data_IF_046374967416
#
_entry.id   IF_046374967416
#
_cell.length_a   1.000
_cell.length_b   1.000
_cell.length_c   1.000
_cell.angle_alpha   90.00
_cell.angle_beta   90.00
_cell.angle_gamma   90.00
#
_symmetry.space_group_name_H-M   'P 1'
#
loop_
_entity.id
_entity.type
_entity.pdbx_description
1 polymer ?
#
# COMPACT_ATOMS: atom_id res chain seq x y z
N UNK A 1 -2.58 12.88 -13.95
CA UNK A 1 -2.90 12.15 -12.50
C UNK A 1 -1.76 10.56 -13.08
N UNK A 2 -1.18 10.69 -11.89
CA UNK A 2 -0.42 9.14 -11.84
C UNK A 2 -1.10 8.45 -10.48
N UNK A 3 -1.29 6.79 -11.00
CA UNK A 3 -1.85 6.05 -10.16
C UNK A 3 -0.88 5.11 -9.49
N UNK A 4 -0.86 4.69 -8.45
CA UNK A 4 -0.11 3.45 -7.63
C UNK A 4 -0.48 2.42 -6.79
N UNK A 5 -0.16 1.51 -6.74
CA UNK A 5 -0.66 0.59 -6.07
C UNK A 5 0.09 0.86 -4.38
N UNK A 6 -0.99 0.22 -3.46
CA UNK A 6 0.07 0.15 -1.89
C UNK A 6 -1.07 -0.77 -1.55
N UNK A 7 -0.99 -1.58 -0.42
CA UNK A 7 -0.89 -2.56 0.44
C UNK A 7 -0.86 -2.51 1.69
N UNK A 8 -1.92 -2.52 2.72
CA UNK A 8 -1.92 -2.66 4.02
C UNK A 8 -1.47 -3.84 4.53
N UNK A 9 -0.66 -4.13 5.41
CA UNK A 9 -0.39 -5.64 5.35
C UNK A 9 -1.12 -6.64 6.70
N UNK A 10 -1.13 -7.73 6.77
CA UNK A 10 -1.67 -8.22 7.75
C UNK A 10 -1.73 -8.19 9.23
N UNK A 11 -0.49 -7.72 9.66
CA UNK A 11 -0.31 -7.31 11.40
C UNK A 11 -0.70 -5.85 11.00
N UNK A 12 -1.30 -4.89 10.35
CA UNK A 12 -1.24 -3.56 10.77
C UNK A 12 -3.06 -3.47 10.72
N UNK A 13 -3.80 -4.98 9.49
CA UNK A 13 -5.40 -4.66 9.67
C UNK A 13 -5.58 -5.16 11.13
N UNK A 14 -4.64 -6.23 11.32
CA UNK A 14 -5.33 -7.12 12.90
C UNK A 14 -4.76 -6.12 13.65
N UNK A 15 -3.91 -4.86 13.70
CA UNK A 15 -3.93 -4.05 14.50
C UNK A 15 -4.95 -2.97 14.89
N UNK A 16 -5.68 -3.29 13.30
CA UNK A 16 -6.88 -1.52 13.27
C UNK A 16 -6.88 -0.55 13.12
N UNK A 17 -5.74 -0.81 11.87
CA UNK A 17 -4.49 0.72 11.47
C UNK A 17 -5.32 1.19 9.79
N UNK A 18 -5.87 0.24 9.52
CA UNK A 18 -6.35 0.35 8.04
C UNK A 18 -6.87 2.17 8.07
N UNK A 19 -7.55 2.52 8.85
CA UNK A 19 -8.90 3.96 8.53
C UNK A 19 -7.13 4.80 8.55
N UNK A 20 -6.54 4.89 9.43
CA UNK A 20 -5.69 5.76 9.78
C UNK A 20 -4.32 5.75 9.17
N UNK A 21 -4.14 4.78 8.61
CA UNK A 21 -3.04 4.61 7.03
C UNK A 21 -3.84 5.32 5.90
N UNK A 22 -4.92 4.71 5.75
CA UNK A 22 -5.82 5.40 4.25
C UNK A 22 -6.00 7.10 4.65
N UNK A 23 -6.08 7.65 5.67
CA UNK A 23 -5.79 9.16 6.24
C UNK A 23 -5.03 9.59 5.93
N UNK A 24 -3.43 8.89 6.15
CA UNK A 24 -2.36 9.80 5.74
C UNK A 24 -2.16 9.52 4.45
N UNK A 25 -2.63 8.79 3.73
CA UNK A 25 -2.70 8.73 2.01
C UNK A 25 -3.68 10.18 1.65
N UNK A 26 -5.09 10.34 2.29
CA UNK A 26 -6.05 11.32 1.80
C UNK A 26 -5.54 12.52 1.88
N UNK A 27 -4.84 12.33 3.27
CA UNK A 27 -4.42 13.64 3.70
C UNK A 27 -3.02 14.29 3.19
N UNK A 28 -2.24 13.95 2.55
CA UNK A 28 -1.07 13.59 1.85
C UNK A 28 -1.54 14.08 0.20
N UNK A 29 -2.97 14.46 0.15
CA UNK A 29 -3.59 14.69 -1.52
C UNK A 29 -3.63 13.29 -1.92
N UNK A 30 -3.56 12.39 -2.10
CA UNK A 30 -3.75 11.21 -2.92
C UNK A 30 -5.50 10.86 -2.65
N UNK A 31 -5.98 10.83 -3.92
CA UNK A 31 -6.97 9.99 -3.68
C UNK A 31 -7.60 8.42 -3.81
N UNK A 32 -8.55 7.84 -3.16
CA UNK A 32 -8.34 6.42 -3.24
C UNK A 32 -9.26 6.01 -4.26
N UNK A 33 -8.52 5.63 -5.08
CA UNK A 33 -9.43 5.18 -6.39
C UNK A 33 -9.30 3.58 -7.01
N UNK A 34 -9.41 2.79 -5.69
CA UNK A 34 -9.92 1.62 -5.85
C UNK A 34 -9.45 0.99 -4.16
N UNK A 35 -10.14 0.33 -3.97
CA UNK A 35 -9.82 -0.38 -2.29
C UNK A 35 -10.80 -1.91 -2.23
N UNK A 36 -10.11 -2.61 -1.89
CA UNK A 36 -10.90 -4.08 -1.69
C UNK A 36 -9.93 -4.81 -0.33
N UNK A 37 -10.60 -5.58 0.71
CA UNK A 37 -10.07 -6.32 1.21
C UNK A 37 -9.85 -7.97 0.44
N UNK A 38 -8.78 -7.87 0.72
CA UNK A 38 -8.48 -10.00 -0.03
C UNK A 38 -7.63 -10.67 0.98
N UNK A 39 -7.70 -11.96 1.58
CA UNK A 39 -7.09 -12.74 2.15
C UNK A 39 -6.23 -13.47 0.93
N UNK A 40 -4.29 -13.00 0.70
CA UNK A 40 -4.22 -13.77 -0.04
C UNK A 40 -3.79 -15.22 0.24
N UNK A 41 -4.18 -16.46 -1.33
CA UNK A 41 -3.86 -17.61 -1.09
C UNK A 41 -2.33 -17.58 -1.16
N UNK A 42 -1.33 -19.01 -0.98
CA UNK A 42 -0.67 -19.13 -1.62
C UNK A 42 0.07 -18.71 -2.72
N UNK A 43 -0.92 -18.99 -3.89
CA UNK A 43 -0.61 -18.85 -5.57
C UNK A 43 -0.85 -17.50 -5.18
N UNK A 44 -1.99 -16.53 -5.09
CA UNK A 44 -2.06 -15.08 -4.60
C UNK A 44 -0.20 -14.54 -4.60
N UNK A 45 0.12 -15.09 -3.60
CA UNK A 45 1.61 -14.49 -3.42
C UNK A 45 2.79 -14.77 -3.86
N UNK A 46 2.88 -16.07 -4.53
CA UNK A 46 3.97 -16.60 -5.51
C UNK A 46 3.24 -15.85 -6.98
N UNK A 47 2.23 -15.43 -7.09
CA UNK A 47 2.00 -14.59 -8.25
C UNK A 47 2.46 -12.76 -8.08
N UNK A 48 2.16 -12.54 -7.23
CA UNK A 48 2.56 -11.59 -6.73
C UNK A 48 3.76 -10.83 -6.29
N UNK A 49 4.58 -11.53 -5.73
CA UNK A 49 6.16 -11.89 -5.49
C UNK A 49 6.90 -12.62 -5.99
N UNK A 50 6.28 -12.70 -7.43
CA UNK A 50 7.06 -13.50 -8.33
C UNK A 50 8.40 -13.84 -8.32
N UNK A 51 9.17 -12.45 -8.52
CA UNK A 51 10.54 -12.20 -8.89
C UNK A 51 11.39 -12.46 -7.09
N UNK A 52 10.69 -12.91 -6.34
CA UNK A 52 11.05 -13.28 -5.08
C UNK A 52 10.75 -14.38 -4.65
N UNK A 53 10.35 -15.53 -5.31
CA UNK A 53 9.86 -16.86 -4.97
C UNK A 53 11.17 -18.06 -4.76
N UNK A 54 12.15 -17.41 -5.63
CA UNK A 54 13.38 -18.35 -5.29
C UNK A 54 14.62 -17.92 -4.47
N UNK A 55 14.03 -16.80 -3.97
CA UNK A 55 15.17 -16.18 -3.19
C UNK A 55 14.75 -16.72 -1.39
N UNK A 56 15.56 -16.94 -0.28
CA UNK A 56 15.61 -17.74 0.83
C UNK A 56 14.41 -16.70 2.00
N UNK A 57 13.96 -15.48 1.94
CA UNK A 57 13.28 -14.83 2.70
C UNK A 57 11.80 -15.41 2.12
N UNK A 58 11.71 -16.08 1.33
CA UNK A 58 10.23 -16.08 0.19
C UNK A 58 9.28 -16.87 0.95
N UNK A 59 9.65 -18.31 2.09
CA UNK A 59 8.58 -18.56 3.05
C UNK A 59 8.02 -17.98 3.79
N UNK A 60 9.51 -17.11 4.66
CA UNK A 60 8.49 -16.03 5.68
C UNK A 60 7.55 -15.40 5.27
N UNK A 61 8.01 -14.69 3.80
CA UNK A 61 7.00 -13.82 3.50
C UNK A 61 5.91 -14.43 3.18
N UNK A 62 6.09 -15.60 2.51
CA UNK A 62 4.43 -16.21 2.17
C UNK A 62 3.65 -16.51 2.99
N UNK A 63 4.54 -16.86 4.13
CA UNK A 63 3.52 -17.67 5.09
C UNK A 63 2.93 -16.27 6.18
N UNK A 64 3.62 -15.44 6.03
CA UNK A 64 3.42 -13.84 6.70
C UNK A 64 2.40 -13.15 6.17
N UNK A 65 2.03 -13.27 4.68
CA UNK A 65 1.40 -12.73 3.66
C UNK A 65 -0.36 -13.51 3.75
N UNK A 66 0.06 -14.48 3.97
CA UNK A 66 -1.04 -15.61 3.73
C UNK A 66 -1.97 -16.13 5.30
N UNK A 67 -1.16 -15.00 6.50
CA UNK A 67 -2.07 -15.77 7.82
C UNK A 67 -3.41 -14.84 8.11
N UNK A 68 -3.44 -13.69 7.24
CA UNK A 68 -4.71 -12.68 7.14
C UNK A 68 -4.83 -11.89 6.14
N UNK A 69 -6.00 -11.38 6.04
CA UNK A 69 -6.27 -10.33 5.36
C UNK A 69 -5.56 -9.40 5.40
N UNK A 70 -5.46 -8.55 3.66
CA UNK A 70 -4.63 -7.16 3.44
C UNK A 70 -5.20 -6.00 2.71
N UNK A 71 -5.42 -4.99 2.80
CA UNK A 71 -6.04 -3.61 2.07
C UNK A 71 -5.23 -3.44 0.74
N UNK A 72 -5.82 -4.01 -0.16
CA UNK A 72 -5.13 -2.95 -1.60
C UNK A 72 -5.73 -2.08 -2.38
N UNK A 73 -4.83 -1.04 -2.29
CA UNK A 73 -5.29 0.19 -2.83
C UNK A 73 -4.72 0.57 -3.71
N UNK A 74 -5.53 1.35 -4.89
CA UNK A 74 -4.83 1.97 -6.10
C UNK A 74 -5.26 3.65 -5.67
N UNK A 75 -4.19 3.97 -5.32
CA UNK A 75 -3.87 5.20 -4.85
C UNK A 75 -3.40 6.42 -6.10
N UNK A 76 -4.33 7.55 -6.37
CA UNK A 76 -4.41 8.79 -7.36
C UNK A 76 -3.35 9.94 -7.17
N UNK A 77 -3.25 10.61 -8.03
CA UNK A 77 -2.80 12.50 -7.65
C UNK A 77 -1.60 12.76 -8.05
N UNK A 78 -0.58 13.49 -8.29
CA UNK A 78 0.50 14.26 -8.45
C UNK A 78 1.50 13.26 -8.09
N UNK A 79 2.36 13.07 -9.05
CA UNK A 79 3.55 12.17 -8.46
C UNK A 79 2.78 11.22 -7.19
N UNK A 80 2.56 10.18 -7.57
CA UNK A 80 1.62 9.46 -6.52
C UNK A 80 2.96 8.11 -6.06
N UNK A 81 3.50 7.91 -6.62
CA UNK A 81 4.56 6.68 -6.58
C UNK A 81 5.27 7.41 -5.56
N UNK A 82 5.76 8.50 -5.79
CA UNK A 82 7.35 8.79 -5.11
C UNK A 82 6.46 9.54 -3.38
N UNK A 83 4.66 10.14 -3.33
CA UNK A 83 4.32 10.26 -2.54
C UNK A 83 3.99 9.51 -1.47
N UNK A 84 3.75 8.22 -2.10
CA UNK A 84 3.28 7.11 -1.04
C UNK A 84 4.62 6.63 -0.39
N UNK A 85 5.84 6.35 -1.14
CA UNK A 85 6.94 6.05 -0.46
C UNK A 85 7.32 6.95 0.74
N UNK A 86 7.30 7.67 0.19
CA UNK A 86 7.51 9.11 1.24
C UNK A 86 6.78 9.08 2.38
N UNK A 87 5.24 9.16 2.41
CA UNK A 87 4.31 8.47 3.33
C UNK A 87 4.93 7.10 4.15
N UNK A 88 5.17 6.28 3.72
CA UNK A 88 5.18 4.86 3.77
C UNK A 88 6.67 5.01 4.58
N UNK A 89 8.07 5.40 4.40
CA UNK A 89 8.76 5.34 4.70
C UNK A 89 10.14 4.73 4.31
N UNK A 90 11.11 4.42 4.95
CA UNK A 90 12.66 3.57 4.49
C UNK A 90 11.56 1.89 4.96
N UNK A 91 12.37 1.23 3.91
CA UNK A 91 11.13 -0.51 4.08
C UNK A 91 11.99 -1.02 5.45
N UNK A 92 13.03 -1.12 6.13
CA UNK A 92 13.41 -0.99 7.54
C UNK A 92 13.19 0.03 7.93
N UNK A 93 12.00 -0.15 8.90
CA UNK A 93 11.66 0.29 10.19
C UNK A 93 12.91 0.89 10.80
N UNK A 94 14.14 0.56 11.11
CA UNK A 94 15.06 1.28 12.31
C UNK A 94 15.45 2.76 11.41
N UNK A 95 15.41 2.31 9.97
CA UNK A 95 15.69 3.59 8.99
C UNK A 95 14.76 4.59 8.73
N UNK A 96 13.47 4.35 9.07
CA UNK A 96 12.10 5.19 8.57
C UNK A 96 12.49 6.99 9.37
N UNK A 97 11.97 7.23 8.95
CA UNK A 97 12.07 8.83 9.76
C UNK A 97 10.71 9.31 10.33
N UNK A 98 10.82 9.82 11.34
CA UNK A 98 9.69 10.16 12.22
C UNK A 98 8.60 10.39 11.72
N UNK A 99 7.42 10.27 11.49
CA UNK A 99 5.61 10.60 10.74
C UNK A 99 5.75 10.10 9.65
N UNK A 100 6.52 9.00 9.20
CA UNK A 100 6.70 7.81 8.45
C UNK A 100 5.73 6.96 9.06
N UNK A 101 4.76 5.90 8.03
CA UNK A 101 3.55 5.10 8.79
C UNK A 101 4.52 3.94 9.37
N UNK A 102 6.23 3.31 8.55
CA UNK A 102 6.96 2.61 9.22
C UNK A 102 7.29 2.80 10.38
N UNK A 103 7.62 4.37 10.78
CA UNK A 103 8.38 4.88 11.77
C UNK A 103 7.69 4.64 12.90
N UNK A 104 6.26 4.80 12.92
CA UNK A 104 5.05 4.80 13.75
C UNK A 104 4.22 3.84 13.83
N UNK A 105 4.30 2.88 12.86
CA UNK A 105 3.83 1.97 13.02
C UNK A 105 4.17 -0.29 12.70
N UNK A 106 5.52 0.18 12.58
CA UNK A 106 5.86 -0.91 12.13
C UNK A 106 7.18 -1.78 12.91
N UNK A 107 6.65 -2.92 13.58
CA UNK A 107 7.81 -3.40 14.61
C UNK A 107 8.68 -4.13 14.10
N UNK A 108 8.83 -4.24 12.73
CA UNK A 108 9.76 -5.36 12.21
C UNK A 108 10.06 -5.07 10.99
N UNK A 109 11.46 -5.59 9.80
CA UNK A 109 11.43 -5.35 8.79
C UNK A 109 10.42 -6.54 8.33
N UNK A 110 9.66 -7.67 8.70
CA UNK A 110 8.85 -8.82 8.09
C UNK A 110 7.74 -8.02 8.31
N UNK A 111 7.07 -7.20 9.37
CA UNK A 111 5.89 -6.85 9.74
C UNK A 111 6.42 -5.18 9.64
N UNK A 112 5.94 -4.87 8.53
CA UNK A 112 6.75 -3.80 8.10
C UNK A 112 5.50 -2.49 7.58
N UNK A 113 4.23 -2.71 8.27
CA UNK A 113 2.89 -2.65 7.54
C UNK A 113 2.04 -2.29 6.33
N UNK A 114 3.21 -1.90 5.77
CA UNK A 114 2.59 -1.41 3.94
C UNK A 114 3.65 -1.66 2.97
N UNK A 115 2.98 -2.20 2.21
CA UNK A 115 3.77 -2.16 0.26
C UNK A 115 2.92 -1.08 -0.73
N UNK A 116 4.28 -0.63 -1.30
CA UNK A 116 3.62 0.49 -2.20
C UNK A 116 4.53 0.17 -3.34
N UNK A 117 4.20 0.18 -4.60
CA UNK A 117 4.70 -0.01 -6.06
C UNK A 117 6.17 0.91 -6.29
N UNK A 118 7.45 0.90 -6.63
CA UNK A 118 8.65 1.67 -6.50
C UNK A 118 8.53 2.09 -7.98
N UNK A 119 7.89 1.83 -8.65
CA UNK A 119 7.93 2.29 -10.29
C UNK A 119 7.01 2.65 -11.26
N UNK A 120 6.91 3.26 -11.94
CA UNK A 120 5.57 3.31 -13.54
C UNK A 120 5.18 1.88 -13.71
N UNK A 121 6.54 0.89 -13.99
CA UNK A 121 6.46 -0.39 -14.22
C UNK A 121 5.91 -1.03 -13.10
N UNK A 122 5.98 -0.99 -11.88
CA UNK A 122 5.78 -1.96 -10.59
C UNK A 122 4.24 -1.76 -10.77
N UNK A 123 3.87 -0.55 -10.80
CA UNK A 123 2.56 -0.49 -10.26
C UNK A 123 1.63 -0.03 -11.28
N UNK A 124 1.96 -0.32 -13.01
CA UNK A 124 1.38 -1.10 -13.40
C UNK A 124 0.55 -2.27 -13.33
N UNK A 125 1.96 -3.07 -13.45
CA UNK A 125 1.89 -4.79 -12.80
C UNK A 125 0.94 -4.70 -11.81
N UNK A 126 1.29 -4.64 -10.56
CA UNK A 126 0.41 -4.70 -9.47
C UNK A 126 -0.63 -3.96 -9.19
N UNK A 127 -1.08 -3.31 -10.17
CA UNK A 127 -2.69 -2.53 -10.36
C UNK A 127 -3.40 -3.71 -11.11
N UNK A 128 -2.58 -4.35 -12.41
CA UNK A 128 -3.24 -5.06 -12.88
C UNK A 128 -3.68 -6.57 -12.64
N UNK A 129 -2.75 -6.65 -11.55
CA UNK A 129 -3.02 -8.39 -10.20
C UNK A 129 -3.87 -7.94 -9.53
N UNK A 130 -4.64 -6.87 -8.65
CA UNK A 130 -5.16 -6.92 -8.08
C UNK A 130 -6.53 -5.78 -8.60
N UNK A 131 -6.07 -5.45 -9.48
CA UNK A 131 -8.08 -4.58 -9.61
C UNK A 131 -8.24 -4.70 -11.53
N UNK A 132 -9.03 -5.00 -11.57
CA UNK A 132 -9.84 -4.88 -12.87
C UNK A 132 -9.92 -3.04 -13.36
N UNK A 133 -9.37 -2.85 -14.64
CA UNK A 133 -9.53 -1.40 -15.22
C UNK A 133 -10.75 -0.88 -14.72
N UNK A 134 -11.82 -1.20 -14.67
CA UNK A 134 -13.20 -0.73 -14.65
C UNK A 134 -13.26 -0.98 -13.15
N UNK A 135 -12.96 -1.12 -11.98
CA UNK A 135 -12.54 -1.27 -10.55
C UNK A 135 -11.96 0.08 -10.09
N UNK A 136 -11.37 0.83 -11.03
CA UNK A 136 -10.63 1.72 -10.96
C UNK A 136 -11.21 3.28 -11.11
N UNK A 137 -11.13 4.00 -10.12
CA UNK A 137 -12.04 5.52 -10.38
C UNK A 137 -10.70 6.46 -10.12
N UNK A 138 -10.86 7.29 -11.68
CA UNK A 138 -9.51 8.51 -11.60
C UNK A 138 -10.47 9.41 -11.02
N UNK A 139 -9.96 10.49 -10.35
CA UNK A 139 -11.07 11.79 -9.83
C UNK A 139 -10.16 12.68 -8.86
N UNK A 140 -10.19 14.06 -8.94
CA UNK A 140 -9.38 14.66 -8.60
C UNK A 140 -9.95 15.07 -7.14
N UNK A 141 -9.59 15.15 -6.18
CA UNK A 141 -10.08 15.45 -4.52
C UNK A 141 -10.27 17.22 -4.84
N UNK A 142 -11.28 17.74 -3.95
CA UNK A 142 -11.06 19.68 -3.89
C UNK A 142 -10.25 19.75 -2.68
N UNK A 143 -9.64 20.94 -2.43
CA UNK A 143 -9.30 21.20 -1.26
C UNK A 143 -9.43 21.07 -0.11
N UNK A 144 -9.10 20.85 1.10
CA UNK A 144 -10.19 20.53 2.25
C UNK A 144 -10.76 21.77 2.66
N UNK A 145 -10.38 22.94 2.81
CA UNK A 145 -11.29 23.91 2.40
C UNK A 145 -12.41 23.87 1.79
N UNK A 146 -12.58 23.58 0.29
CA UNK A 146 -13.27 23.92 0.27
C UNK A 146 -14.42 22.38 -0.22
N UNK A 147 -14.05 21.29 0.05
CA UNK A 147 -15.03 20.47 1.25
C UNK A 147 -15.99 21.15 2.16
N UNK A 148 -15.21 21.49 3.48
CA UNK A 148 -15.89 21.92 4.55
C UNK A 148 -16.39 23.09 4.79
N UNK A 149 -16.21 23.74 3.36
CA UNK A 149 -16.78 25.17 3.75
C UNK A 149 -15.96 26.57 4.19
N UNK A 150 -14.61 25.95 4.51
CA UNK A 150 -13.57 26.93 5.01
C UNK A 150 -13.55 28.16 4.47
#
# INVERSE_FOLDING_TARGET
>A
MEMTFAMIKPNAVKSGLVGRIIDRYISAGLSVCAVKMHQMTSEDARGFYAEHVEKPFFPELEAYMTKGPSVMLALGGENAIAKVRAINGATNPAKAEPGTLRYDFAPSMTENVVHSSDSPASAERELDFWFKKEERYAYEMPSLKACCGL
#
